data_IF_159260825922
#
_entry.id   IF_159260825922
#
_cell.length_a   1.000
_cell.length_b   1.000
_cell.length_c   1.000
_cell.angle_alpha   90.00
_cell.angle_beta   90.00
_cell.angle_gamma   90.00
#
_symmetry.space_group_name_H-M   'P 1'
#
loop_
_entity.id
_entity.type
_entity.pdbx_description
1 polymer ?
#
# COMPACT_ATOMS: atom_id res chain seq x y z
N UNK A 1 24.63 -0.42 -9.82
CA UNK A 1 23.71 1.03 -9.90
C UNK A 1 23.40 1.64 -8.79
N UNK A 2 24.16 2.60 -8.23
CA UNK A 2 23.34 3.63 -7.27
C UNK A 2 22.06 4.78 -7.81
N UNK A 3 20.70 3.95 -7.06
CA UNK A 3 19.76 4.55 -6.97
C UNK A 3 19.72 5.74 -5.92
N UNK A 4 19.49 7.20 -6.65
CA UNK A 4 19.41 8.51 -6.42
C UNK A 4 17.85 9.19 -6.05
N UNK A 5 17.93 9.74 -5.43
CA UNK A 5 16.34 10.28 -4.80
C UNK A 5 16.61 11.75 -4.96
N UNK A 6 16.05 12.70 -5.70
CA UNK A 6 15.46 14.14 -5.53
C UNK A 6 14.99 14.52 -4.13
N UNK A 7 15.35 15.36 -3.53
CA UNK A 7 14.79 15.75 -1.97
C UNK A 7 14.07 16.80 -2.23
N UNK A 8 13.24 17.46 -1.96
CA UNK A 8 12.70 18.53 -1.68
C UNK A 8 12.09 18.46 -0.21
N UNK A 9 12.54 19.78 0.23
CA UNK A 9 12.04 20.22 0.96
C UNK A 9 10.61 20.94 1.58
N UNK A 10 9.92 20.72 2.69
CA UNK A 10 8.71 20.63 2.55
C UNK A 10 8.43 21.58 3.75
N UNK A 11 7.94 22.45 4.13
CA UNK A 11 7.64 23.15 5.19
C UNK A 11 6.72 23.09 5.84
N UNK A 12 6.01 22.32 4.90
CA UNK A 12 4.06 21.64 5.78
C UNK A 12 4.11 20.12 5.13
N UNK A 13 3.99 19.66 6.15
CA UNK A 13 3.55 18.54 5.75
C UNK A 13 2.26 18.44 6.87
N UNK A 14 1.03 18.20 5.96
CA UNK A 14 -0.44 17.67 6.86
C UNK A 14 -0.60 16.67 7.52
N UNK A 15 -0.26 16.42 8.81
CA UNK A 15 -0.94 15.80 9.51
C UNK A 15 -2.22 14.81 9.57
N UNK A 16 -3.50 15.93 9.30
CA UNK A 16 -4.23 15.58 8.64
C UNK A 16 -4.72 14.18 6.94
N UNK A 17 -3.77 14.48 6.52
CA UNK A 17 -3.45 13.50 5.04
C UNK A 17 -3.25 12.03 5.56
N UNK A 18 -1.91 12.21 6.33
CA UNK A 18 -1.50 11.32 6.88
C UNK A 18 -2.30 10.27 7.73
N UNK A 19 -2.79 10.63 8.39
CA UNK A 19 -3.94 10.37 9.60
C UNK A 19 -5.12 9.84 8.97
N UNK A 20 -5.82 9.94 7.92
CA UNK A 20 -6.89 9.28 6.71
C UNK A 20 -6.03 8.36 6.17
N UNK A 21 -4.60 7.77 6.03
CA UNK A 21 -4.52 6.31 5.65
C UNK A 21 -4.04 5.77 6.72
N UNK A 22 -4.29 5.97 8.58
CA UNK A 22 -4.07 4.98 9.12
C UNK A 22 -5.29 4.58 9.76
N UNK A 23 -6.46 5.66 9.42
CA UNK A 23 -7.85 5.58 9.75
C UNK A 23 -8.73 4.49 10.02
N UNK A 24 -7.94 3.33 11.25
CA UNK A 24 -9.11 2.94 11.80
C UNK A 24 -9.72 3.27 12.85
N UNK A 25 -10.96 3.99 12.20
CA UNK A 25 -12.40 4.47 12.90
C UNK A 25 -11.91 5.78 14.12
N UNK A 26 -11.27 6.40 13.52
CA UNK A 26 -11.15 7.52 14.82
C UNK A 26 -10.93 8.85 13.45
N UNK A 27 -11.43 9.99 13.36
CA UNK A 27 -11.33 11.18 12.38
C UNK A 27 -10.25 12.01 13.63
N UNK A 28 -9.01 12.41 12.93
CA UNK A 28 -8.52 13.24 13.96
C UNK A 28 -9.03 14.29 13.74
N UNK A 29 -9.76 14.97 14.81
CA UNK A 29 -10.43 15.97 14.72
C UNK A 29 -9.97 17.24 14.81
N UNK A 30 -8.62 17.37 15.77
CA UNK A 30 -7.62 18.60 14.97
C UNK A 30 -6.02 17.80 15.91
N UNK A 31 -4.88 18.31 14.87
CA UNK A 31 -3.31 18.04 15.30
C UNK A 31 -3.37 19.78 15.72
N UNK A 32 -1.94 19.46 16.83
CA UNK A 32 -1.44 20.79 17.23
C UNK A 32 -0.07 20.59 17.15
N UNK A 33 1.04 21.14 15.96
CA UNK A 33 0.41 21.58 15.17
C UNK A 33 -0.31 20.60 13.95
N UNK A 34 -0.93 21.46 13.00
CA UNK A 34 -1.83 21.05 12.11
C UNK A 34 -1.01 20.31 11.02
N UNK A 35 0.43 20.58 11.17
CA UNK A 35 1.59 20.59 9.78
C UNK A 35 3.09 20.55 10.46
N UNK A 36 3.96 19.79 9.72
CA UNK A 36 5.33 19.96 10.67
C UNK A 36 6.21 19.75 9.17
N UNK A 37 7.14 20.77 9.27
CA UNK A 37 8.68 20.52 8.24
C UNK A 37 8.82 18.99 7.94
N UNK A 38 9.35 18.87 6.95
CA UNK A 38 10.30 17.85 6.62
C UNK A 38 10.68 17.81 5.38
N UNK A 39 11.09 16.53 4.56
CA UNK A 39 11.53 16.36 3.31
C UNK A 39 10.33 15.44 2.55
N UNK A 40 10.79 15.41 1.45
CA UNK A 40 10.12 14.24 0.10
C UNK A 40 11.06 13.96 -0.26
N UNK A 41 11.41 12.73 -0.70
CA UNK A 41 12.68 12.23 -1.31
C UNK A 41 12.07 11.20 -2.43
N UNK A 42 11.88 11.75 -3.89
CA UNK A 42 10.99 11.11 -4.84
C UNK A 42 12.19 10.79 -5.92
N UNK A 43 11.62 10.23 -7.11
CA UNK A 43 12.39 9.89 -7.84
C UNK A 43 12.00 9.74 -9.25
N UNK A 44 10.48 9.41 -8.52
CA UNK A 44 9.45 8.78 -9.77
C UNK A 44 7.83 9.53 -9.76
N UNK A 45 6.93 9.76 -10.77
CA UNK A 45 5.37 10.77 -10.25
C UNK A 45 4.44 9.09 -11.01
N UNK A 46 3.65 9.44 -9.79
CA UNK A 46 2.38 7.96 -10.40
C UNK A 46 1.88 8.93 -11.94
N UNK A 47 0.99 7.79 -12.15
CA UNK A 47 0.35 8.40 -13.80
C UNK A 47 -0.79 9.43 -13.30
N UNK A 48 -1.35 10.01 -12.44
CA UNK A 48 -1.90 11.45 -11.59
C UNK A 48 -0.67 12.29 -11.83
N UNK A 49 0.35 12.13 -11.65
CA UNK A 49 1.48 13.01 -11.63
C UNK A 49 2.18 13.28 -9.60
N UNK A 50 1.31 12.52 -8.99
CA UNK A 50 1.90 12.48 -7.52
C UNK A 50 3.16 11.85 -7.09
N UNK A 51 4.30 12.71 -6.40
CA UNK A 51 5.49 12.41 -6.53
C UNK A 51 5.43 11.00 -5.46
N UNK A 52 5.62 9.32 -6.00
CA UNK A 52 5.99 8.27 -5.15
C UNK A 52 7.41 8.41 -4.32
N UNK A 53 7.02 8.45 -2.84
CA UNK A 53 8.23 9.18 -2.29
C UNK A 53 8.64 8.52 -0.56
N UNK A 54 9.80 8.59 -0.36
CA UNK A 54 10.05 8.43 1.11
C UNK A 54 10.14 9.89 2.06
N UNK A 55 9.26 9.96 2.94
CA UNK A 55 9.04 11.53 4.02
C UNK A 55 10.07 11.13 5.14
N UNK A 56 10.55 12.06 4.99
CA UNK A 56 11.60 12.52 6.52
C UNK A 56 10.78 14.14 7.09
N UNK A 57 10.67 13.65 8.36
CA UNK A 57 10.02 14.73 9.30
C UNK A 57 11.32 15.52 9.68
N UNK A 58 11.52 17.25 9.71
CA UNK A 58 12.43 17.77 10.16
C UNK A 58 13.71 17.33 10.65
N UNK A 59 13.57 16.78 11.61
CA UNK A 59 14.54 16.65 12.80
C UNK A 59 15.59 15.24 11.94
N UNK A 60 15.31 14.44 10.81
CA UNK A 60 16.17 13.63 10.40
C UNK A 60 16.50 14.62 8.37
N UNK A 61 15.87 15.68 8.60
CA UNK A 61 16.48 16.78 7.67
C UNK A 61 17.80 17.35 7.37
N UNK A 62 18.60 17.21 8.29
CA UNK A 62 20.29 18.32 8.29
C UNK A 62 21.08 17.61 7.77
N UNK A 63 20.99 16.38 6.98
CA UNK A 63 22.47 16.47 6.15
C UNK A 63 21.28 16.70 4.52
N UNK A 64 20.28 17.04 4.41
CA UNK A 64 19.55 17.06 2.89
C UNK A 64 19.82 18.28 2.29
N UNK A 65 19.84 18.66 1.38
CA UNK A 65 20.26 19.73 0.55
C UNK A 65 18.83 20.13 -0.64
N UNK A 66 18.39 21.01 -0.52
CA UNK A 66 17.29 21.50 -1.27
C UNK A 66 17.61 21.37 -2.83
N UNK A 67 16.47 20.42 -3.42
CA UNK A 67 16.64 20.25 -4.88
C UNK A 67 17.64 19.48 -5.25
N UNK A 68 18.48 18.93 -4.46
CA UNK A 68 19.54 17.58 -4.65
C UNK A 68 19.29 16.20 -4.80
N UNK A 69 20.35 15.55 -5.07
CA UNK A 69 20.34 14.21 -5.04
C UNK A 69 20.34 13.62 -4.06
N UNK A 70 20.04 12.74 -3.36
CA UNK A 70 20.27 11.79 -1.92
C UNK A 70 20.69 10.43 -2.31
N UNK A 71 20.84 9.68 -2.04
CA UNK A 71 21.25 8.39 -1.72
C UNK A 71 20.30 8.16 -0.38
N UNK A 72 19.61 6.78 -0.62
CA UNK A 72 18.90 6.45 0.65
C UNK A 72 19.41 5.13 0.81
N UNK A 73 19.84 4.95 1.80
CA UNK A 73 20.81 3.82 2.44
C UNK A 73 19.59 3.10 3.33
N UNK A 74 20.34 2.30 3.93
CA UNK A 74 19.22 1.42 4.93
C UNK A 74 19.11 2.41 6.05
N UNK A 75 20.35 2.60 6.75
CA UNK A 75 20.25 3.93 7.98
C UNK A 75 18.89 5.08 7.48
N UNK A 76 19.35 5.65 6.35
CA UNK A 76 18.20 6.93 6.23
C UNK A 76 16.69 6.65 5.80
N UNK A 77 16.23 5.53 5.12
CA UNK A 77 14.96 4.79 5.32
C UNK A 77 14.53 4.43 6.21
N UNK A 78 15.01 3.89 7.52
CA UNK A 78 14.79 3.68 8.58
C UNK A 78 14.46 5.00 9.62
N UNK A 79 14.41 5.58 9.12
CA UNK A 79 14.22 7.45 9.91
C UNK A 79 13.12 8.11 8.91
N UNK A 80 12.91 7.17 7.72
CA UNK A 80 11.39 7.75 6.96
C UNK A 80 10.12 7.21 7.85
N UNK A 81 9.13 8.05 7.55
CA UNK A 81 7.84 7.34 8.15
C UNK A 81 7.40 6.81 7.32
N UNK A 82 7.76 6.26 6.17
CA UNK A 82 7.45 4.85 5.78
C UNK A 82 7.39 3.86 6.24
N UNK A 83 8.89 4.05 6.73
CA UNK A 83 9.88 2.05 7.17
C UNK A 83 8.51 2.80 9.20
N UNK A 84 8.69 3.68 9.42
CA UNK A 84 8.25 3.62 10.79
C UNK A 84 6.43 3.51 10.73
N UNK A 85 5.73 3.65 9.83
CA UNK A 85 4.22 3.27 9.67
C UNK A 85 4.15 1.54 9.26
N UNK A 86 5.41 1.35 8.77
CA UNK A 86 5.68 0.00 8.50
C UNK A 86 6.06 -0.89 9.98
N UNK A 87 6.58 -0.47 10.21
CA UNK A 87 7.36 -1.49 11.83
C UNK A 87 5.85 -1.03 13.13
N UNK A 88 5.02 -0.02 13.39
CA UNK A 88 4.23 -0.08 13.84
C UNK A 88 3.16 -0.74 13.42
N UNK A 89 2.69 -1.30 12.18
CA UNK A 89 1.72 -1.74 11.39
C UNK A 89 0.63 -0.67 11.41
N UNK A 90 1.02 -0.10 11.25
CA UNK A 90 -0.20 1.06 10.90
C UNK A 90 -0.31 1.37 9.61
N UNK A 91 0.32 0.52 8.41
CA UNK A 91 0.07 -0.14 7.17
C UNK A 91 0.22 -1.21 6.66
N UNK A 92 -0.54 -1.30 5.30
CA UNK A 92 -0.06 -2.48 4.71
C UNK A 92 1.16 -2.83 3.89
N UNK A 93 2.28 -3.91 4.22
CA UNK A 93 3.18 -3.93 2.92
C UNK A 93 2.73 -3.76 1.70
N UNK A 94 2.55 -2.45 0.79
CA UNK A 94 2.47 -2.56 -0.30
C UNK A 94 3.81 -1.73 -1.32
N UNK A 95 4.67 -2.93 -2.00
CA UNK A 95 5.71 -1.96 -2.84
C UNK A 95 5.31 -2.60 -4.43
N UNK A 96 6.22 -1.20 -4.68
CA UNK A 96 6.43 -1.48 -6.36
C UNK A 96 7.65 -2.22 -6.62
N UNK A 97 7.85 -2.77 -8.10
CA UNK A 97 8.98 -3.04 -8.38
C UNK A 97 10.12 -2.02 -8.99
N UNK A 98 9.68 -1.00 -9.01
CA UNK A 98 10.50 0.37 -8.98
C UNK A 98 10.96 0.81 -7.68
N UNK A 99 10.71 0.69 -6.78
CA UNK A 99 11.13 -0.11 -4.94
C UNK A 99 12.65 -1.01 -4.92
N UNK A 100 13.40 0.17 -4.82
CA UNK A 100 15.05 -1.08 -4.83
C UNK A 100 14.90 -2.31 -3.68
N UNK A 101 15.52 -3.16 -4.42
CA UNK A 101 15.62 -4.16 -3.92
C UNK A 101 15.92 -4.71 -2.82
N UNK A 102 16.68 -3.48 -1.94
CA UNK A 102 17.24 -3.44 -0.49
C UNK A 102 16.02 -2.99 0.24
N UNK A 103 15.33 -1.89 -0.27
CA UNK A 103 14.39 -1.43 0.24
C UNK A 103 13.15 -1.81 0.88
N UNK A 104 12.99 -2.98 -0.20
CA UNK A 104 11.79 -3.78 -0.14
C UNK A 104 11.93 -4.93 0.99
N UNK A 105 13.08 -5.52 1.08
CA UNK A 105 13.59 -6.09 1.95
C UNK A 105 13.65 -5.48 3.38
N UNK A 106 14.09 -4.54 3.54
CA UNK A 106 13.96 -3.86 5.07
C UNK A 106 12.72 -3.39 5.28
N UNK A 107 11.70 -2.55 4.36
CA UNK A 107 10.78 -2.86 5.11
C UNK A 107 9.56 -3.94 5.04
N UNK A 108 10.15 -5.30 4.42
CA UNK A 108 9.45 -6.55 4.40
C UNK A 108 9.53 -7.14 6.17
N UNK A 109 10.94 -6.91 6.31
CA UNK A 109 11.09 -7.10 7.66
C UNK A 109 10.81 -6.42 8.91
N UNK A 110 10.32 -5.35 8.29
CA UNK A 110 9.50 -4.30 9.67
C UNK A 110 8.12 -4.80 9.49
N UNK A 111 7.41 -4.53 8.57
CA UNK A 111 6.19 -5.25 8.28
C UNK A 111 5.95 -7.10 8.94
N UNK A 112 6.99 -7.60 8.92
CA UNK A 112 6.66 -8.85 9.34
C UNK A 112 7.17 -9.04 10.73
N UNK A 113 7.86 -7.84 11.23
CA UNK A 113 7.85 -8.05 13.34
C UNK A 113 6.63 -7.15 13.37
N UNK A 114 6.08 -6.44 12.56
CA UNK A 114 4.67 -5.90 13.17
C UNK A 114 3.50 -6.97 13.07
N UNK A 115 3.69 -7.81 12.33
CA UNK A 115 2.91 -8.85 12.20
C UNK A 115 2.77 -9.82 13.03
N UNK A 116 4.12 -10.30 13.44
CA UNK A 116 4.28 -11.04 14.40
C UNK A 116 3.70 -10.69 15.33
N UNK A 117 3.91 -9.75 16.07
CA UNK A 117 3.47 -8.80 17.42
C UNK A 117 1.80 -8.32 17.17
N UNK A 118 1.48 -8.87 16.02
CA UNK A 118 -0.11 -8.38 16.05
C UNK A 118 -0.31 -6.70 16.13
N UNK A 119 0.90 -6.29 15.49
CA UNK A 119 0.25 -4.63 15.32
C UNK A 119 -0.54 -4.31 14.53
N UNK A 120 -1.19 -2.94 14.67
CA UNK A 120 -2.24 -2.29 13.69
C UNK A 120 -2.61 -2.76 13.00
N UNK A 121 -2.85 -3.06 11.70
CA UNK A 121 -4.01 -3.46 10.51
C UNK A 121 -3.74 -4.82 10.76
N UNK A 122 -2.56 -5.26 11.06
CA UNK A 122 -2.30 -6.88 11.11
C UNK A 122 -3.04 -8.04 12.23
N UNK A 123 -3.45 -7.28 13.25
CA UNK A 123 -4.33 -7.43 14.57
C UNK A 123 -6.08 -7.96 13.93
N UNK A 124 -6.05 -7.20 12.59
CA UNK A 124 -7.79 -7.50 12.28
C UNK A 124 -7.48 -8.13 10.65
N UNK A 125 -6.22 -8.30 10.07
CA UNK A 125 -6.09 -8.29 8.82
C UNK A 125 -6.82 -10.27 8.44
N UNK A 126 -8.21 -9.76 7.83
CA UNK A 126 -8.54 -10.99 6.76
C UNK A 126 -8.26 -11.22 5.77
N UNK A 127 -6.70 -10.73 4.97
CA UNK A 127 -7.04 -10.93 3.58
C UNK A 127 -6.73 -12.19 3.43
N UNK A 128 -6.42 -12.98 3.75
CA UNK A 128 -5.90 -14.66 3.89
C UNK A 128 -7.42 -14.76 3.72
N UNK A 129 -8.49 -14.85 4.25
CA UNK A 129 -9.92 -15.46 4.18
C UNK A 129 -10.69 -14.52 4.52
N UNK A 130 -12.08 -13.91 3.52
CA UNK A 130 -12.85 -12.62 3.54
C UNK A 130 -13.88 -13.12 3.00
N UNK A 131 -15.30 -12.15 3.69
CA UNK A 131 -16.65 -12.54 2.98
C UNK A 131 -16.73 -11.33 1.94
N UNK A 132 -17.09 -12.02 0.48
CA UNK A 132 -17.62 -10.83 -0.55
C UNK A 132 -18.77 -10.82 -1.13
N UNK A 133 -19.70 -10.21 -0.33
CA UNK A 133 -21.26 -10.57 -0.37
C UNK A 133 -21.67 -9.59 -1.08
N UNK A 134 -21.35 -7.91 -0.28
CA UNK A 134 -22.34 -6.96 -0.74
C UNK A 134 -20.74 -6.14 -0.24
N UNK A 135 -21.30 -4.69 -0.60
CA UNK A 135 -20.09 -3.65 0.11
C UNK A 135 -20.01 -3.70 1.18
N UNK A 136 -21.61 -3.96 2.20
CA UNK A 136 -21.63 -3.84 3.64
C UNK A 136 -20.54 -5.28 4.35
N UNK A 137 -20.22 -5.72 3.28
CA UNK A 137 -19.49 -6.90 3.96
C UNK A 137 -17.81 -6.58 4.18
N UNK A 138 -17.45 -5.45 3.55
CA UNK A 138 -15.89 -5.34 3.38
C UNK A 138 -16.10 -3.63 4.03
N UNK A 139 -16.83 -3.18 4.31
CA UNK A 139 -17.11 -1.38 4.15
C UNK A 139 -17.23 -0.99 6.02
N UNK A 140 -16.81 -0.17 6.63
CA UNK A 140 -16.97 0.06 7.70
C UNK A 140 -18.85 0.39 7.79
N UNK A 141 -19.16 0.23 9.60
CA UNK A 141 -18.66 0.01 10.67
C UNK A 141 -18.64 -1.53 11.03
N UNK A 142 -18.63 -2.47 10.10
CA UNK A 142 -18.75 -3.96 10.10
C UNK A 142 -17.89 -4.64 9.21
N UNK A 143 -17.08 -3.99 8.54
CA UNK A 143 -16.27 -4.71 7.02
C UNK A 143 -15.34 -5.31 7.68
N UNK A 144 -14.63 -6.19 6.72
CA UNK A 144 -13.67 -7.02 7.29
C UNK A 144 -12.14 -6.06 6.88
N UNK A 145 -11.05 -6.13 7.34
CA UNK A 145 -9.71 -5.34 6.89
C UNK A 145 -9.47 -6.31 6.00
N UNK A 146 -8.86 -5.80 4.67
CA UNK A 146 -8.41 -6.46 3.65
C UNK A 146 -7.07 -5.19 3.26
N UNK A 147 -6.10 -6.06 2.46
CA UNK A 147 -5.67 -5.33 1.61
C UNK A 147 -5.60 -4.42 0.26
N UNK A 148 -5.64 -3.22 0.40
CA UNK A 148 -6.29 -1.92 -0.05
C UNK A 148 -6.43 -2.10 -1.47
N UNK A 149 -5.78 -2.87 -2.41
CA UNK A 149 -5.57 -2.96 -3.60
C UNK A 149 -6.98 -4.25 -3.37
N UNK A 150 -6.96 -5.71 -3.03
CA UNK A 150 -8.32 -6.40 -3.07
C UNK A 150 -9.40 -5.21 -2.41
N UNK A 151 -9.58 -4.49 -1.53
CA UNK A 151 -10.60 -4.03 -1.31
C UNK A 151 -11.05 -2.48 -2.58
N UNK A 152 -10.37 -2.24 -2.65
CA UNK A 152 -10.74 -1.05 -4.37
C UNK A 152 -11.06 -2.35 -5.40
N UNK A 153 -10.56 -3.11 -5.27
CA UNK A 153 -10.99 -4.13 -6.09
C UNK A 153 -12.56 -5.06 -6.71
N UNK A 154 -12.52 -5.51 -5.04
CA UNK A 154 -13.47 -5.69 -4.43
C UNK A 154 -15.17 -4.88 -5.03
N UNK A 155 -14.89 -3.64 -4.71
CA UNK A 155 -15.45 -2.52 -4.37
C UNK A 155 -16.43 -2.04 -6.03
N UNK A 156 -15.45 -2.02 -7.01
CA UNK A 156 -14.95 -1.99 -8.33
C UNK A 156 -16.16 -3.36 -9.11
N UNK A 157 -15.62 -4.70 -8.45
CA UNK A 157 -16.10 -5.97 -8.72
C UNK A 157 -18.00 -5.67 -8.32
N UNK A 158 -18.21 -5.43 -6.87
CA UNK A 158 -19.65 -5.00 -7.01
C UNK A 158 -20.60 -4.38 -7.38
N UNK A 159 -20.03 -3.28 -8.05
CA UNK A 159 -20.53 -2.33 -8.50
C UNK A 159 -20.91 -2.81 -10.53
N UNK A 160 -20.12 -3.14 -10.56
CA UNK A 160 -20.21 -3.88 -11.92
C UNK A 160 -21.60 -4.99 -11.94
N UNK A 161 -21.24 -5.99 -10.72
CA UNK A 161 -21.94 -7.03 -10.50
C UNK A 161 -23.93 -6.45 -10.15
N UNK A 162 -23.90 -5.18 -9.90
CA UNK A 162 -25.43 -4.53 -9.59
C UNK A 162 -25.55 -4.00 -10.70
N UNK A 163 -24.42 -3.46 -11.92
CA UNK A 163 -24.69 -3.04 -13.58
C UNK A 163 -24.53 -4.00 -14.07
N UNK A 164 -25.03 -5.62 -13.77
CA UNK A 164 -25.30 -6.85 -14.54
C UNK A 164 -24.43 -7.63 -14.54
N UNK A 165 -23.12 -7.63 -14.23
CA UNK A 165 -21.59 -8.41 -14.41
C UNK A 165 -22.22 -10.02 -13.64
N UNK A 166 -21.88 -11.33 -14.50
CA UNK A 166 -22.35 -12.16 -14.26
C UNK A 166 -20.98 -13.52 -14.54
N UNK A 167 -20.61 -13.32 -12.94
CA UNK A 167 -19.18 -14.33 -12.59
C UNK A 167 -18.48 -14.09 -11.32
N UNK A 168 -17.40 -14.52 -11.00
CA UNK A 168 -17.02 -14.18 -9.40
C UNK A 168 -15.60 -13.13 -9.44
N UNK A 169 -14.70 -12.59 -8.55
CA UNK A 169 -13.91 -11.93 -8.36
C UNK A 169 -12.63 -11.68 -9.60
N UNK A 170 -12.25 -13.24 -9.38
CA UNK A 170 -11.74 -13.74 -10.75
C UNK A 170 -11.85 -13.32 -12.01
N UNK A 171 -13.19 -14.23 -12.52
CA UNK A 171 -13.75 -14.17 -13.92
C UNK A 171 -13.65 -12.75 -14.13
N UNK A 172 -14.15 -11.50 -13.26
CA UNK A 172 -14.13 -10.13 -13.44
C UNK A 172 -12.64 -9.78 -13.66
N UNK A 173 -11.84 -9.64 -12.63
CA UNK A 173 -10.38 -9.23 -12.96
C UNK A 173 -9.90 -9.45 -14.47
N UNK A 174 -10.10 -10.74 -14.78
CA UNK A 174 -9.82 -11.31 -16.00
C UNK A 174 -10.15 -10.48 -17.34
N UNK A 175 -11.58 -10.19 -17.14
CA UNK A 175 -12.46 -10.07 -18.11
C UNK A 175 -12.06 -8.09 -18.43
N UNK A 176 -11.40 -7.96 -17.31
CA UNK A 176 -11.51 -6.45 -17.48
C UNK A 176 -9.77 -5.83 -17.76
N UNK A 177 -9.12 -7.17 -18.06
CA UNK A 177 -7.64 -6.87 -17.79
C UNK A 177 -7.54 -6.70 -19.42
N UNK A 178 -8.41 -6.69 -20.16
CA UNK A 178 -8.37 -6.75 -21.80
C UNK A 178 -9.04 -6.12 -22.55
N UNK A 179 -9.77 -4.47 -21.22
CA UNK A 179 -10.16 -3.69 -21.48
C UNK A 179 -9.45 -2.55 -21.34
N UNK A 180 -9.57 -1.31 -21.27
CA UNK A 180 -8.88 0.25 -21.37
C UNK A 180 -8.92 0.01 -19.40
N UNK A 181 -9.55 -0.57 -18.68
CA UNK A 181 -9.36 -0.56 -17.20
C UNK A 181 -8.30 -1.18 -16.61
N UNK A 182 -7.94 -2.48 -17.18
CA UNK A 182 -6.91 -3.13 -16.69
C UNK A 182 -5.90 -2.94 -15.32
N UNK A 183 -7.35 -3.61 -14.84
CA UNK A 183 -7.34 -3.73 -12.73
C UNK A 183 -7.20 -5.05 -12.51
N UNK A 184 -6.41 -5.72 -13.47
CA UNK A 184 -5.84 -7.32 -12.94
C UNK A 184 -4.16 -6.99 -12.78
N UNK A 185 -3.90 -6.07 -11.46
CA UNK A 185 -2.77 -5.75 -11.20
C UNK A 185 -1.78 -7.02 -11.33
N UNK A 186 -0.65 -6.86 -12.34
CA UNK A 186 0.75 -7.95 -12.01
C UNK A 186 1.18 -7.72 -10.88
N UNK A 187 1.54 -9.07 -10.36
CA UNK A 187 2.42 -9.20 -8.84
C UNK A 187 3.55 -9.97 -9.05
N UNK A 188 4.90 -9.89 -8.53
CA UNK A 188 5.85 -10.68 -8.25
C UNK A 188 5.98 -11.55 -6.97
N UNK A 189 6.00 -12.68 -7.24
CA UNK A 189 6.22 -13.40 -5.76
C UNK A 189 7.30 -13.52 -5.82
N UNK A 190 7.68 -13.17 -4.17
CA UNK A 190 9.20 -13.46 -4.09
C UNK A 190 10.15 -13.13 -4.87
N UNK A 191 9.80 -12.14 -5.49
CA UNK A 191 11.21 -11.24 -6.13
C UNK A 191 11.44 -12.33 -7.12
N UNK A 192 10.66 -13.20 -8.06
CA UNK A 192 11.13 -14.21 -9.07
C UNK A 192 9.88 -14.62 -9.94
N UNK A 193 9.08 -14.78 -9.49
CA UNK A 193 7.82 -15.27 -10.33
C UNK A 193 6.65 -14.22 -10.80
N UNK A 194 6.26 -13.71 -11.90
CA UNK A 194 5.78 -12.98 -11.62
C UNK A 194 4.22 -13.37 -12.18
N UNK A 195 2.85 -13.14 -11.93
CA UNK A 195 1.54 -13.50 -11.86
C UNK A 195 0.41 -12.42 -12.18
N UNK A 196 -0.47 -12.68 -12.13
CA UNK A 196 -1.84 -11.66 -12.16
C UNK A 196 -2.73 -11.82 -10.43
N UNK A 197 -2.92 -10.71 -9.94
CA UNK A 197 -3.84 -10.84 -9.21
C UNK A 197 -4.61 -11.78 -9.09
N UNK A 198 -5.38 -11.79 -10.10
CA UNK A 198 -6.40 -12.79 -10.08
C UNK A 198 -5.95 -14.47 -10.07
N UNK A 199 -4.82 -14.99 -10.41
CA UNK A 199 -4.14 -16.49 -10.18
C UNK A 199 -4.25 -16.27 -8.49
N UNK A 200 -4.22 -15.32 -7.77
CA UNK A 200 -3.80 -15.42 -6.43
C UNK A 200 -5.26 -15.33 -5.45
N UNK A 201 -6.21 -15.58 -6.51
CA UNK A 201 -7.73 -15.23 -5.40
C UNK A 201 -8.13 -16.54 -6.02
N UNK A 202 -9.05 -17.56 -4.93
CA UNK A 202 -10.05 -18.44 -5.37
C UNK A 202 -11.50 -17.89 -4.71
N UNK A 203 -12.63 -18.00 -4.87
CA UNK A 203 -13.65 -18.08 -4.60
C UNK A 203 -14.28 -19.19 -4.72
N UNK A 204 -15.58 -19.50 -3.65
CA UNK A 204 -16.26 -20.59 -3.34
C UNK A 204 -18.00 -19.38 -2.62
N UNK A 205 -18.25 -19.83 -3.76
CA UNK A 205 -20.11 -18.60 -3.13
C UNK A 205 -19.12 -17.45 -2.94
N UNK A 206 -19.78 -16.81 -1.49
CA UNK A 206 -19.37 -15.19 -1.32
C UNK A 206 -17.76 -15.28 0.13
N UNK A 207 -17.29 -16.65 -0.14
CA UNK A 207 -16.09 -16.60 0.63
C UNK A 207 -14.95 -16.58 -0.15
N UNK A 208 -13.62 -15.41 -0.36
CA UNK A 208 -12.51 -15.33 -0.95
C UNK A 208 -11.66 -15.70 -0.28
N UNK A 209 -10.79 -16.14 -0.67
CA UNK A 209 -9.30 -17.03 -0.48
C UNK A 209 -8.34 -16.37 -0.95
N UNK A 210 -7.12 -15.78 -0.65
CA UNK A 210 -5.96 -14.92 -1.29
C UNK A 210 -4.90 -16.04 -0.40
N UNK A 211 -4.27 -16.75 -1.93
CA UNK A 211 -3.62 -17.89 -2.03
C UNK A 211 -2.13 -17.42 -1.73
N UNK A 212 -1.33 -16.34 -1.21
CA UNK A 212 -0.55 -15.88 -1.23
C UNK A 212 -0.10 -15.58 -0.03
N UNK A 213 0.99 -15.26 0.50
CA UNK A 213 1.46 -14.29 1.48
C UNK A 213 1.55 -12.87 1.05
N UNK A 214 1.01 -11.80 1.89
CA UNK A 214 1.07 -10.68 1.37
C UNK A 214 2.45 -10.06 1.68
N UNK A 215 3.22 -10.09 2.38
CA UNK A 215 4.70 -9.72 2.39
C UNK A 215 5.51 -10.51 1.75
N UNK A 216 4.97 -11.40 0.44
CA UNK A 216 5.67 -12.27 -0.62
C UNK A 216 5.68 -11.48 -1.89
N UNK A 217 4.77 -10.18 -2.18
CA UNK A 217 4.29 -9.70 -3.14
C UNK A 217 5.24 -8.26 -3.52
N UNK A 218 5.31 -8.09 -4.36
CA UNK A 218 5.73 -6.70 -4.95
C UNK A 218 4.71 -6.66 -6.42
N UNK A 219 4.22 -5.76 -6.45
CA UNK A 219 3.44 -5.02 -6.95
C UNK A 219 4.07 -4.46 -8.75
N UNK A 220 3.75 -4.85 -9.87
CA UNK A 220 4.31 -4.15 -10.90
C UNK A 220 3.64 -2.85 -11.60
N UNK A 221 4.65 -1.57 -11.71
CA UNK A 221 4.12 -0.50 -12.11
C UNK A 221 2.96 -0.69 -13.28
N UNK A 222 2.09 0.33 -13.47
CA UNK A 222 1.51 0.55 -15.01
C UNK A 222 1.82 1.88 -15.57
#
# INVERSE_FOLDING_TARGET
>A
MEIRFASLLITQISIKNFTAAIALSLPVEAANPDTVSGAILSKAADANGRPVSYVLLEADTEQLEDEDWTRVDADLLKKTLNFQIMIEGAAYYTVYTSTPFAHRQLLREAALVAREDERGVWAEDTTNEFKLKDKKSITAPNGQLILPKLFRRSIDYLKDVDDGFRGNLKDWLISISEGSRNENDRVVIRDSVEVQLSDLIQQRNSNITFQEDLLNLTFVEK
#
